data_IF_950592424726
#
_entry.id   IF_950592424726
#
_cell.length_a   1.000
_cell.length_b   1.000
_cell.length_c   1.000
_cell.angle_alpha   90.00
_cell.angle_beta   90.00
_cell.angle_gamma   90.00
#
_symmetry.space_group_name_H-M   'P 1'
#
loop_
_entity.id
_entity.type
_entity.pdbx_description
1 polymer ?
#
# COMPACT_ATOMS: atom_id res chain seq x y z
N UNK A 1 4.66 30.20 -4.59
CA UNK A 1 5.14 28.86 -5.26
C UNK A 1 6.35 28.70 -4.11
N UNK A 2 6.03 27.78 -3.53
CA UNK A 2 7.73 27.50 -2.82
C UNK A 2 8.71 26.95 -3.35
N UNK A 3 9.80 27.08 -3.15
CA UNK A 3 11.20 27.34 -4.06
C UNK A 3 11.23 25.41 -4.35
N UNK A 4 10.90 24.74 -3.71
CA UNK A 4 10.90 23.56 -3.31
C UNK A 4 9.72 22.86 -4.47
N UNK A 5 8.85 23.36 -4.54
CA UNK A 5 8.05 22.81 -5.58
C UNK A 5 8.51 23.53 -7.26
N UNK A 6 8.84 24.58 -7.05
CA UNK A 6 9.46 24.63 -8.43
C UNK A 6 10.50 24.04 -9.03
N UNK A 7 11.41 23.44 -8.02
CA UNK A 7 12.87 22.66 -8.36
C UNK A 7 12.27 20.82 -8.44
N UNK A 8 10.83 20.35 -8.18
CA UNK A 8 10.18 19.52 -7.91
C UNK A 8 9.76 19.29 -9.45
N UNK A 9 8.81 20.65 -9.73
CA UNK A 9 8.37 20.69 -11.21
C UNK A 9 9.90 20.54 -12.55
N UNK A 10 10.72 21.35 -11.99
CA UNK A 10 11.63 20.90 -13.22
C UNK A 10 12.56 20.12 -13.24
N UNK A 11 12.52 19.11 -11.92
CA UNK A 11 13.32 17.32 -11.84
C UNK A 11 12.10 16.80 -12.92
N UNK A 12 10.70 17.01 -12.94
CA UNK A 12 9.97 16.24 -13.21
C UNK A 12 9.18 16.76 -14.88
N UNK A 13 10.23 18.05 -15.39
CA UNK A 13 9.89 17.90 -16.91
C UNK A 13 11.40 18.01 -17.61
N UNK A 14 12.47 17.51 -17.17
CA UNK A 14 13.89 16.91 -16.82
C UNK A 14 13.59 15.61 -17.27
N UNK A 15 13.37 15.00 -16.51
CA UNK A 15 12.58 13.08 -16.44
C UNK A 15 11.86 13.01 -17.85
N UNK A 16 10.92 13.89 -17.99
CA UNK A 16 9.82 13.33 -18.90
C UNK A 16 10.37 13.79 -20.16
N UNK A 17 11.15 14.61 -20.53
CA UNK A 17 12.32 14.65 -21.70
C UNK A 17 12.99 13.79 -22.29
N UNK A 18 12.92 12.58 -21.98
CA UNK A 18 13.69 11.16 -22.45
C UNK A 18 12.40 10.46 -22.79
N UNK A 19 11.16 10.82 -22.74
CA UNK A 19 10.00 10.17 -23.59
C UNK A 19 9.94 10.57 -24.41
N UNK A 20 9.32 10.07 -25.54
CA UNK A 20 8.21 10.52 -26.60
C UNK A 20 7.45 10.95 -26.25
N UNK A 21 6.92 12.11 -27.29
CA UNK A 21 6.46 13.26 -27.09
C UNK A 21 4.78 13.20 -26.52
N UNK A 22 4.32 11.54 -27.65
CA UNK A 22 3.26 10.93 -26.86
C UNK A 22 3.17 10.81 -25.61
N UNK A 23 4.15 10.27 -25.21
CA UNK A 23 4.45 9.51 -24.05
C UNK A 23 4.11 10.37 -22.76
N UNK A 24 4.98 11.96 -23.54
CA UNK A 24 5.46 12.90 -22.37
C UNK A 24 4.32 13.45 -21.78
N UNK A 25 3.10 13.98 -23.03
CA UNK A 25 2.41 14.79 -22.71
C UNK A 25 1.25 13.61 -21.93
N UNK A 26 1.17 12.45 -22.16
CA UNK A 26 -0.15 11.70 -21.13
C UNK A 26 0.73 11.66 -19.78
N UNK A 27 1.47 11.75 -19.69
CA UNK A 27 2.71 11.18 -18.71
C UNK A 27 2.40 12.71 -17.64
N UNK A 28 2.37 13.79 -18.40
CA UNK A 28 2.64 14.98 -17.46
C UNK A 28 1.10 15.18 -17.16
N UNK A 29 -0.29 14.76 -17.37
CA UNK A 29 -1.29 15.03 -16.90
C UNK A 29 -1.09 14.65 -16.08
N UNK A 30 -0.82 13.58 -15.46
CA UNK A 30 -0.40 12.41 -14.13
C UNK A 30 0.21 12.87 -12.80
N UNK A 31 1.22 13.55 -13.16
CA UNK A 31 2.34 13.97 -12.26
C UNK A 31 1.88 15.49 -11.91
N UNK A 32 2.05 15.72 -10.38
CA UNK A 32 2.18 16.69 -9.72
C UNK A 32 2.83 16.97 -8.81
N UNK A 33 4.01 18.32 -8.65
CA UNK A 33 4.61 18.55 -7.66
C UNK A 33 3.76 18.71 -6.34
N UNK A 34 4.55 17.42 -5.04
CA UNK A 34 3.58 17.87 -3.84
C UNK A 34 4.17 18.80 -3.16
N UNK A 35 3.74 19.48 -1.91
CA UNK A 35 4.46 20.41 -1.47
C UNK A 35 4.72 19.71 -0.05
N UNK A 36 5.94 19.98 -0.01
CA UNK A 36 6.52 18.78 1.36
C UNK A 36 6.67 19.17 2.73
N UNK A 37 6.10 20.96 2.63
CA UNK A 37 5.96 21.48 4.22
C UNK A 37 4.71 21.32 4.45
N UNK A 38 3.40 21.22 3.65
CA UNK A 38 2.74 20.18 4.27
C UNK A 38 1.45 21.91 4.78
N UNK A 39 1.73 23.17 3.97
CA UNK A 39 0.97 24.45 4.25
C UNK A 39 -0.15 24.72 3.21
N UNK A 40 -0.36 23.69 2.41
CA UNK A 40 -1.31 23.48 1.11
C UNK A 40 -2.30 22.73 1.66
N UNK A 41 -3.18 23.47 2.58
CA UNK A 41 -4.75 22.67 2.97
C UNK A 41 -5.78 22.31 1.48
N UNK A 42 -5.18 22.64 -0.19
CA UNK A 42 -5.97 21.97 -1.08
C UNK A 42 -5.20 21.22 -1.87
N UNK A 43 -3.89 20.97 -1.61
CA UNK A 43 -2.59 20.14 -1.95
C UNK A 43 -4.01 18.73 -1.92
N UNK A 44 -4.92 18.17 -2.50
CA UNK A 44 -5.27 16.79 -2.47
C UNK A 44 -3.74 16.19 -2.98
N UNK A 45 -3.36 15.08 -3.02
CA UNK A 45 -2.72 14.26 -3.74
C UNK A 45 -3.25 13.75 -5.11
N UNK A 46 -3.81 14.19 -5.92
CA UNK A 46 -4.21 14.14 -7.33
C UNK A 46 -3.30 12.36 -7.50
N UNK A 47 -3.58 11.52 -7.12
CA UNK A 47 -3.37 10.06 -7.23
C UNK A 47 -3.72 9.66 -8.82
N UNK A 48 -3.36 8.77 -9.60
CA UNK A 48 -3.55 8.38 -10.98
C UNK A 48 -5.17 8.13 -11.66
N UNK A 49 -6.01 9.03 -11.16
CA UNK A 49 -7.36 9.00 -10.81
C UNK A 49 -7.75 8.53 -12.24
N UNK A 50 -6.70 8.55 -13.53
CA UNK A 50 -7.56 8.40 -15.00
C UNK A 50 -7.02 6.98 -15.51
N UNK A 51 -7.80 5.92 -14.75
CA UNK A 51 -7.46 4.52 -14.87
C UNK A 51 -8.99 4.40 -16.00
N UNK A 52 -8.39 3.74 -17.31
CA UNK A 52 -9.09 3.24 -17.92
C UNK A 52 -10.31 2.71 -17.56
N UNK A 53 -11.67 2.46 -17.80
CA UNK A 53 -12.50 1.57 -17.09
C UNK A 53 -12.02 -0.09 -17.82
N UNK A 54 -12.00 -1.12 -17.67
CA UNK A 54 -12.04 -2.27 -17.93
C UNK A 54 -10.39 -2.64 -18.55
N UNK A 55 -9.52 -1.96 -18.27
CA UNK A 55 -8.17 -2.13 -18.70
C UNK A 55 -7.03 -1.94 -17.24
N UNK A 56 -7.04 -3.51 -16.73
CA UNK A 56 -6.01 -4.23 -15.72
C UNK A 56 -4.69 -4.05 -16.58
N UNK A 57 -3.56 -3.45 -15.75
CA UNK A 57 -2.47 -4.15 -16.09
C UNK A 57 -1.76 -5.20 -15.92
N UNK A 58 -0.78 -6.04 -16.68
CA UNK A 58 -0.73 -7.07 -16.66
C UNK A 58 -0.02 -7.35 -15.33
N UNK A 59 0.50 -6.22 -14.50
CA UNK A 59 1.03 -5.98 -13.16
C UNK A 59 0.63 -6.71 -12.09
N UNK A 60 -0.80 -5.84 -11.86
CA UNK A 60 -2.17 -6.41 -11.14
C UNK A 60 -2.49 -5.45 -10.61
N UNK A 61 -2.72 -4.79 -9.62
CA UNK A 61 -4.02 -3.95 -8.93
C UNK A 61 -3.57 -3.00 -7.69
N UNK A 62 -4.33 -2.02 -7.52
CA UNK A 62 -3.71 -1.64 -6.45
C UNK A 62 -3.57 -1.73 -5.12
N UNK A 63 -3.82 -2.86 -4.52
CA UNK A 63 -3.26 -3.76 -3.47
C UNK A 63 -1.58 -4.43 -4.01
N UNK A 64 -1.49 -4.88 -4.95
CA UNK A 64 -0.21 -5.64 -5.52
C UNK A 64 0.70 -4.26 -5.61
N UNK A 65 0.20 -3.12 -5.56
CA UNK A 65 1.02 -1.75 -5.83
C UNK A 65 1.69 -1.67 -4.51
N UNK A 66 0.74 -1.25 -3.90
CA UNK A 66 0.69 -1.01 -2.30
C UNK A 66 1.40 -2.17 -1.35
N UNK A 67 1.60 -3.07 -1.64
CA UNK A 67 1.88 -4.14 -1.15
C UNK A 67 3.50 -4.50 -1.41
N UNK A 68 3.15 -5.14 -2.41
CA UNK A 68 4.64 -5.27 -2.93
C UNK A 68 5.51 -4.18 -3.64
N UNK A 69 5.28 -3.18 -3.91
CA UNK A 69 6.11 -1.67 -4.09
C UNK A 69 6.42 -1.03 -3.12
N UNK A 70 5.47 -0.68 -2.02
CA UNK A 70 5.72 0.58 -1.61
C UNK A 70 5.85 -0.24 -0.16
N UNK A 71 4.95 -1.18 0.65
CA UNK A 71 5.57 -1.49 1.89
C UNK A 71 6.14 -2.53 2.17
N UNK A 72 6.02 -3.56 0.70
CA UNK A 72 6.90 -4.25 1.18
C UNK A 72 8.53 -4.79 1.56
N UNK A 73 8.93 -3.72 0.80
CA UNK A 73 10.71 -3.06 1.04
C UNK A 73 10.93 -2.31 1.87
N UNK A 74 9.92 -1.39 3.05
CA UNK A 74 10.14 -0.85 4.55
C UNK A 74 10.78 -2.11 5.37
N UNK A 75 11.81 -1.62 5.85
CA UNK A 75 12.57 -2.56 6.55
C UNK A 75 11.60 -2.18 7.97
N UNK A 76 12.43 -2.79 9.23
CA UNK A 76 11.57 -3.17 10.20
C UNK A 76 10.04 -2.91 10.19
N UNK A 77 9.28 -3.35 9.13
CA UNK A 77 7.82 -3.17 9.28
C UNK A 77 7.04 -4.33 8.81
N UNK A 78 6.29 -5.04 9.27
CA UNK A 78 5.36 -5.80 9.06
C UNK A 78 4.20 -5.39 7.94
N UNK A 79 4.18 -6.11 7.37
CA UNK A 79 2.86 -6.03 6.16
C UNK A 79 2.10 -6.88 6.58
N UNK A 80 0.62 -6.68 6.62
CA UNK A 80 -0.21 -7.54 7.14
C UNK A 80 -1.20 -7.62 5.40
N UNK A 81 -1.59 -8.74 4.84
CA UNK A 81 -2.73 -8.52 4.37
C UNK A 81 -3.62 -9.23 5.28
N UNK A 82 -4.64 -7.80 5.14
CA UNK A 82 -6.27 -8.19 5.55
C UNK A 82 -7.13 -8.71 4.77
N UNK A 83 -7.65 -9.56 4.65
CA UNK A 83 -8.29 -10.00 3.27
C UNK A 83 -7.98 -11.90 3.57
N UNK A 84 -9.11 -12.45 2.37
CA UNK A 84 -8.13 -14.10 1.29
C UNK A 84 -6.97 -14.18 1.69
N UNK A 85 -6.31 -15.36 1.80
CA UNK A 85 -5.06 -15.32 1.61
C UNK A 85 -4.59 -15.63 0.09
N UNK A 86 -5.51 -15.48 -0.97
CA UNK A 86 -4.91 -15.69 -2.37
C UNK A 86 -4.18 -13.77 -3.03
N UNK A 87 -4.77 -13.11 -2.64
CA UNK A 87 -4.35 -11.88 -2.73
C UNK A 87 -2.42 -11.33 -2.20
N UNK A 88 -2.63 -11.65 -1.13
CA UNK A 88 -1.43 -12.05 -0.12
C UNK A 88 -0.53 -13.08 -0.95
N UNK A 89 -1.19 -13.89 -1.11
CA UNK A 89 -0.21 -14.99 -1.87
C UNK A 89 0.63 -14.83 -3.25
N UNK A 90 -0.23 -14.20 -3.95
CA UNK A 90 -0.35 -13.95 -5.11
C UNK A 90 0.76 -12.45 -5.57
N UNK A 91 0.72 -11.12 -5.02
CA UNK A 91 1.19 -10.32 -4.57
C UNK A 91 2.59 -10.59 -3.95
N UNK A 92 2.67 -11.69 -3.17
CA UNK A 92 4.08 -11.89 -2.34
C UNK A 92 4.98 -13.13 -3.48
N UNK A 93 4.42 -13.77 -4.44
CA UNK A 93 4.97 -14.82 -5.35
C UNK A 93 5.64 -13.73 -6.40
N UNK A 94 4.47 -13.13 -6.94
CA UNK A 94 4.66 -12.27 -8.08
C UNK A 94 6.31 -11.11 -7.92
N UNK A 95 6.34 -11.27 -6.47
CA UNK A 95 7.73 -10.37 -6.31
C UNK A 95 8.27 -10.46 -5.45
N UNK A 96 8.23 -11.74 -5.17
CA UNK A 96 9.90 -12.49 -4.28
C UNK A 96 11.06 -12.88 -4.87
N UNK A 97 10.73 -12.60 -6.21
CA UNK A 97 12.54 -12.31 -7.08
C UNK A 97 12.69 -11.19 -6.62
N UNK A 98 12.50 -10.03 -6.81
CA UNK A 98 12.93 -9.29 -6.19
C UNK A 98 13.51 -8.39 -4.53
N UNK A 99 13.71 -9.75 -4.06
CA UNK A 99 14.25 -9.64 -2.99
C UNK A 99 14.87 -10.40 -2.46
N UNK A 100 15.07 -11.76 -3.20
CA UNK A 100 15.71 -12.41 -2.90
C UNK A 100 17.66 -11.67 -3.07
N UNK A 101 18.05 -11.96 -1.45
CA UNK A 101 19.23 -11.63 -1.60
C UNK A 101 19.71 -10.56 -0.20
N UNK A 102 17.93 -9.72 -0.24
CA UNK A 102 18.52 -8.95 0.64
C UNK A 102 17.76 -9.34 2.05
N UNK A 103 17.47 -10.60 2.44
CA UNK A 103 16.82 -10.79 3.73
C UNK A 103 17.76 -10.28 5.20
N UNK A 104 17.95 -9.56 5.39
CA UNK A 104 18.41 -9.49 7.10
C UNK A 104 16.70 -9.51 7.51
N UNK A 105 17.53 -9.81 9.14
CA UNK A 105 16.48 -9.73 10.63
C UNK A 105 15.36 -9.21 10.28
N UNK A 106 15.34 -7.88 9.80
CA UNK A 106 14.79 -6.85 9.41
C UNK A 106 14.02 -6.62 8.53
N UNK A 107 13.80 -7.47 7.54
CA UNK A 107 13.26 -7.89 6.51
C UNK A 107 12.01 -8.53 6.27
N UNK A 108 10.76 -8.58 6.35
CA UNK A 108 9.95 -9.23 6.63
C UNK A 108 8.74 -9.26 5.61
N UNK A 109 9.32 -8.45 3.79
CA UNK A 109 8.66 -8.70 2.92
C UNK A 109 8.59 -10.16 2.29
N UNK A 110 9.35 -11.36 3.03
CA UNK A 110 9.62 -12.82 2.38
C UNK A 110 8.42 -13.44 2.91
N UNK A 111 7.68 -12.81 4.40
CA UNK A 111 6.74 -13.49 4.90
C UNK A 111 5.17 -13.17 4.06
N UNK A 112 4.68 -14.21 4.09
CA UNK A 112 3.38 -14.13 3.43
C UNK A 112 2.51 -13.88 5.26
N UNK A 113 2.29 -13.12 5.65
CA UNK A 113 1.13 -12.35 6.67
C UNK A 113 -0.06 -12.11 6.13
N UNK A 114 -1.24 -13.07 7.08
CA UNK A 114 -2.81 -12.22 5.82
C UNK A 114 -3.65 -12.86 7.13
N UNK A 115 -4.55 -12.50 7.76
CA UNK A 115 -5.67 -12.51 8.33
C UNK A 115 -6.52 -13.73 7.90
N UNK A 116 -6.15 -14.26 6.82
CA UNK A 116 -6.87 -15.26 6.18
C UNK A 116 -8.17 -15.40 6.10
N UNK A 117 -9.08 -14.31 5.63
CA UNK A 117 -10.67 -14.40 5.57
C UNK A 117 -11.68 -15.41 5.19
N UNK A 118 -11.91 -16.31 5.86
CA UNK A 118 -13.12 -17.33 5.39
C UNK A 118 -14.48 -16.80 5.49
N UNK A 119 -15.45 -17.57 5.19
CA UNK A 119 -16.29 -17.55 4.75
C UNK A 119 -17.17 -16.53 6.02
N UNK A 120 -17.21 -16.66 6.95
CA UNK A 120 -17.86 -16.43 8.22
C UNK A 120 -16.98 -14.82 8.41
N UNK A 121 -15.80 -14.69 8.01
CA UNK A 121 -15.18 -13.05 8.21
C UNK A 121 -16.04 -11.91 7.43
N UNK A 122 -16.42 -13.43 6.12
CA UNK A 122 -17.19 -12.18 5.01
C UNK A 122 -18.69 -11.61 5.87
N UNK A 123 -19.40 -12.50 6.32
CA UNK A 123 -20.77 -12.68 6.76
C UNK A 123 -20.49 -11.39 8.08
N UNK A 124 -19.75 -11.86 9.46
CA UNK A 124 -19.30 -11.01 10.36
C UNK A 124 -18.44 -9.94 10.58
N UNK A 125 -17.61 -9.83 9.27
CA UNK A 125 -16.67 -9.09 9.57
C UNK A 125 -14.87 -9.21 10.39
N UNK A 126 -14.00 -8.91 9.63
CA UNK A 126 -12.88 -9.57 9.71
C UNK A 126 -12.22 -9.00 11.37
N UNK A 127 -13.01 -7.58 11.68
CA UNK A 127 -11.95 -6.77 12.94
C UNK A 127 -11.60 -7.47 13.54
N UNK A 128 -12.47 -8.50 13.90
CA UNK A 128 -11.52 -9.49 15.63
C UNK A 128 -10.65 -10.39 15.40
N UNK A 129 -10.50 -10.97 14.01
CA UNK A 129 -9.13 -11.45 13.42
C UNK A 129 -8.20 -10.43 13.23
N UNK A 130 -8.06 -9.41 12.49
CA UNK A 130 -7.30 -8.33 12.72
C UNK A 130 -6.53 -8.03 14.25
N UNK A 131 -7.51 -7.80 14.55
CA UNK A 131 -6.93 -7.41 16.10
C UNK A 131 -5.98 -8.46 16.48
N UNK A 132 -6.55 -9.57 16.51
CA UNK A 132 -5.79 -10.87 17.27
C UNK A 132 -4.22 -11.08 16.16
N UNK A 133 -4.32 -11.29 14.97
CA UNK A 133 -3.73 -11.01 14.19
C UNK A 133 -1.96 -10.18 14.63
N UNK A 134 -2.28 -8.54 14.83
CA UNK A 134 -1.40 -7.81 15.59
C UNK A 134 -0.65 -8.01 17.07
N UNK A 135 -1.68 -8.35 17.90
CA UNK A 135 -1.22 -9.01 18.60
C UNK A 135 -0.58 -10.26 18.91
N UNK A 136 -0.59 -11.22 18.28
CA UNK A 136 0.36 -12.05 17.91
C UNK A 136 1.59 -11.55 17.34
N UNK A 137 1.30 -11.02 16.30
CA UNK A 137 2.67 -10.69 15.26
C UNK A 137 3.67 -9.87 15.89
N UNK A 138 2.74 -8.76 17.46
CA UNK A 138 4.30 -8.43 18.18
C UNK A 138 4.42 -9.61 19.04
N UNK A 139 3.95 -10.46 19.53
CA UNK A 139 4.39 -11.43 20.51
C UNK A 139 5.82 -12.28 19.29
N UNK A 140 5.52 -12.57 17.98
CA UNK A 140 6.39 -13.56 17.38
C UNK A 140 7.29 -12.40 16.80
N UNK A 141 7.26 -11.50 16.29
CA UNK A 141 8.33 -10.56 16.02
C UNK A 141 8.96 -9.11 16.66
N UNK A 142 9.01 -9.42 17.69
CA UNK A 142 9.65 -8.09 18.90
C UNK A 142 10.33 -7.66 18.44
N UNK A 143 11.24 -7.58 17.12
CA UNK A 143 12.24 -6.53 16.83
C UNK A 143 11.29 -5.65 15.38
N UNK A 144 9.89 -5.59 15.46
CA UNK A 144 9.56 -4.94 14.22
C UNK A 144 9.34 -3.58 15.21
N UNK A 145 9.38 -2.45 14.13
CA UNK A 145 9.09 -1.35 14.65
C UNK A 145 7.73 -0.23 14.39
N UNK A 146 6.81 -1.29 13.21
CA UNK A 146 5.67 -0.88 12.76
C UNK A 146 5.20 -1.74 12.11
N UNK A 147 4.08 -1.61 11.93
CA UNK A 147 3.10 -2.75 11.12
C UNK A 147 2.42 -1.50 10.13
N UNK A 148 1.99 -2.20 8.94
CA UNK A 148 1.23 -1.87 8.35
C UNK A 148 -0.15 -2.96 7.35
N UNK A 149 -1.69 -2.53 7.95
CA UNK A 149 -2.44 -2.86 7.44
C UNK A 149 -2.91 -2.91 6.03
N UNK A 150 -2.62 -3.79 4.72
CA UNK A 150 -3.61 -3.62 3.34
C UNK A 150 -4.62 -4.34 3.26
N UNK A 151 -5.67 -3.48 3.19
CA UNK A 151 -7.01 -3.99 3.09
C UNK A 151 -7.51 -4.62 1.44
N UNK A 152 -7.72 -6.02 1.33
CA UNK A 152 -8.18 -6.28 0.18
C UNK A 152 -9.64 -6.06 -0.37
N UNK A 153 -9.82 -6.35 -1.24
CA UNK A 153 -11.10 -6.42 -1.79
C UNK A 153 -12.14 -6.37 -1.05
N UNK A 154 -12.37 -7.69 -0.47
CA UNK A 154 -13.58 -8.56 0.32
C UNK A 154 -13.77 -7.24 1.49
N UNK A 155 -12.66 -6.86 2.49
CA UNK A 155 -12.71 -6.13 3.68
C UNK A 155 -13.27 -4.64 2.67
N UNK A 156 -12.56 -4.06 2.20
CA UNK A 156 -13.71 -2.69 1.23
C UNK A 156 -15.33 -2.89 0.89
N UNK A 157 -15.75 -4.16 0.88
CA UNK A 157 -16.45 -4.52 0.25
C UNK A 157 -17.64 -4.36 1.55
N UNK A 158 -17.07 -5.10 2.84
CA UNK A 158 -17.96 -5.63 3.74
C UNK A 158 -17.90 -3.89 4.59
N UNK A 159 -17.14 -3.83 4.78
CA UNK A 159 -17.00 -2.21 5.43
C UNK A 159 -16.26 -2.24 6.78
N UNK A 160 -14.80 -3.18 6.68
CA UNK A 160 -14.62 -3.64 8.33
C UNK A 160 -13.24 -2.03 7.98
N UNK A 161 -13.81 -1.57 9.80
CA UNK A 161 -13.31 -0.34 10.09
C UNK A 161 -11.35 -0.99 10.81
N UNK A 162 -10.81 -0.85 9.98
CA UNK A 162 -9.43 -1.13 10.18
C UNK A 162 -8.78 0.09 10.82
N UNK A 163 -8.94 1.35 10.30
CA UNK A 163 -8.37 2.67 11.01
C UNK A 163 -9.31 2.50 12.35
N UNK A 164 -10.15 2.10 12.80
CA UNK A 164 -10.44 1.99 14.57
C UNK A 164 -9.66 1.32 15.17
N UNK A 165 -9.69 -0.72 14.20
CA UNK A 165 -8.77 -1.38 14.76
C UNK A 165 -6.56 -1.19 14.92
N UNK A 166 -6.70 -0.33 14.18
CA UNK A 166 -5.27 0.06 14.03
C UNK A 166 -4.80 1.18 15.14
N UNK A 167 -5.96 2.16 15.15
CA UNK A 167 -5.73 3.43 16.42
C UNK A 167 -5.53 2.66 17.65
N UNK A 168 -6.36 1.36 17.85
CA UNK A 168 -7.00 1.07 19.04
C UNK A 168 -5.45 -0.02 19.50
N UNK A 169 -4.83 -0.89 18.50
CA UNK A 169 -3.86 -1.94 18.83
C UNK A 169 -2.62 -1.20 18.70
N UNK A 170 -2.24 0.14 17.96
CA UNK A 170 -1.20 0.88 18.39
C UNK A 170 -0.78 1.35 19.71
N UNK A 171 -2.01 1.78 20.30
CA UNK A 171 -2.08 2.48 21.57
C UNK A 171 -1.52 1.09 22.64
N UNK A 172 -2.03 0.30 22.68
CA UNK A 172 -2.24 -1.19 22.97
C UNK A 172 -0.50 -1.58 23.05
N UNK A 173 -0.06 -1.80 21.87
CA UNK A 173 1.02 -2.53 21.57
C UNK A 173 2.49 -1.38 21.58
N UNK A 174 2.12 -0.02 21.64
CA UNK A 174 3.41 0.88 21.59
C UNK A 174 3.85 0.95 20.33
N UNK A 175 3.40 0.63 19.46
CA UNK A 175 4.49 1.00 17.89
C UNK A 175 3.44 1.30 16.66
N UNK A 176 3.57 1.88 15.72
CA UNK A 176 2.69 2.65 15.19
C UNK A 176 2.28 1.72 13.57
N UNK A 177 1.21 1.49 14.20
CA UNK A 177 0.15 0.27 12.53
C UNK A 177 -0.36 1.40 12.10
N UNK A 178 -0.46 1.22 10.43
CA UNK A 178 -0.98 2.46 9.71
C UNK A 178 -1.79 1.92 9.07
N UNK A 179 -3.04 2.27 8.40
CA UNK A 179 -3.96 1.15 7.81
C UNK A 179 -3.67 1.75 6.69
N UNK A 180 -3.92 1.04 5.53
CA UNK A 180 -3.68 1.31 4.01
C UNK A 180 -4.93 0.53 3.22
N UNK A 181 -5.90 1.96 2.67
CA UNK A 181 -7.31 1.16 2.17
C UNK A 181 -6.53 1.17 0.05
N UNK A 182 -6.49 -0.27 0.22
CA UNK A 182 -5.49 -0.58 -1.13
C UNK A 182 -6.38 -1.08 -1.95
N UNK A 183 -7.39 -1.64 -1.37
CA UNK A 183 -8.26 -2.28 -2.42
C UNK A 183 -8.38 -2.68 -3.72
N UNK A 184 -7.97 -3.62 -4.35
CA UNK A 184 -7.75 -3.80 -5.95
C UNK A 184 -8.85 -2.94 -6.89
N UNK A 185 -10.22 -3.08 -6.51
CA UNK A 185 -11.11 -2.51 -7.04
C UNK A 185 -11.01 -0.63 -7.28
N UNK A 186 -10.16 -0.13 -6.17
CA UNK A 186 -10.34 1.64 -6.26
C UNK A 186 -9.42 2.11 -7.15
N UNK A 187 -8.65 0.93 -8.01
CA UNK A 187 -7.83 1.51 -9.27
C UNK A 187 -7.62 0.28 -10.45
N UNK A 188 -8.01 0.10 -11.60
CA UNK A 188 -7.41 -0.72 -12.57
C UNK A 188 -5.91 -1.04 -12.55
N UNK A 189 -5.26 0.01 -12.09
CA UNK A 189 -3.60 0.01 -12.08
C UNK A 189 -3.34 0.17 -10.77
N UNK A 190 -1.85 -1.30 -10.88
CA UNK A 190 -1.07 -1.31 -10.02
C UNK A 190 -0.67 0.61 -9.43
N UNK A 191 -0.03 1.52 -10.35
CA UNK A 191 0.40 2.40 -10.04
C UNK A 191 -0.60 3.23 -8.61
N UNK A 192 -1.71 2.70 -8.91
CA UNK A 192 -2.50 3.59 -7.74
C UNK A 192 -2.45 3.38 -6.59
N UNK A 193 -1.64 1.83 -6.74
CA UNK A 193 -1.25 1.84 -5.03
C UNK A 193 0.29 2.18 -4.35
N UNK A 194 1.01 2.72 -5.45
CA UNK A 194 1.77 3.25 -4.77
C UNK A 194 1.50 5.11 -4.61
#
# INVERSE_FOLDING_TARGET
>A
MSTAIKETQKMIEEVLEIYPEKTRKDRAKHLAANDPTGQCSTCQVKSNIKSRPGVMTVRGCAYAGAKGVVWGPVKDQIPISHGPIGCGQYSWWSRRNYYNGQTGIDTFVTMHITTDFQEKDIVYGGDKNLDAALHELKGLFPLAKSMGILSECPVGLIGDDIEAVSKKASKELGIPIVPVRCEGFRGVSQSLGH
#
